data_IF_536638252164
#
_entry.id   IF_536638252164
#
_cell.length_a   1.000
_cell.length_b   1.000
_cell.length_c   1.000
_cell.angle_alpha   90.00
_cell.angle_beta   90.00
_cell.angle_gamma   90.00
#
_symmetry.space_group_name_H-M   'P 1'
#
loop_
_entity.id
_entity.type
_entity.pdbx_description
1 polymer ?
#
# COMPACT_ATOMS: atom_id res chain seq x y z
N UNK A 1 51.89 -31.15 -39.40
CA UNK A 1 51.30 -29.12 -39.25
C UNK A 1 50.73 -29.04 -37.80
N UNK A 2 51.13 -28.73 -36.69
CA UNK A 2 50.62 -28.11 -35.78
C UNK A 2 49.75 -27.15 -35.78
N UNK A 3 48.70 -26.87 -36.01
CA UNK A 3 47.66 -25.39 -35.85
C UNK A 3 47.99 -24.83 -34.32
N UNK A 4 48.79 -23.68 -34.67
CA UNK A 4 49.03 -22.76 -32.97
C UNK A 4 47.99 -22.28 -32.64
N UNK A 5 46.85 -23.12 -31.70
CA UNK A 5 46.02 -22.05 -31.13
C UNK A 5 46.55 -20.79 -30.80
N UNK A 6 45.35 -20.01 -31.68
CA UNK A 6 45.11 -18.70 -30.79
C UNK A 6 44.81 -18.34 -29.66
N UNK A 7 45.79 -18.24 -28.55
CA UNK A 7 45.40 -17.87 -27.49
C UNK A 7 45.33 -16.51 -27.47
N UNK A 8 43.67 -16.47 -26.86
CA UNK A 8 42.85 -15.20 -27.32
C UNK A 8 42.75 -14.76 -25.26
N UNK A 9 44.08 -14.07 -25.02
CA UNK A 9 44.48 -13.60 -24.06
C UNK A 9 43.22 -12.63 -23.91
N UNK A 10 42.07 -12.42 -22.54
CA UNK A 10 41.39 -11.27 -23.20
C UNK A 10 42.07 -10.17 -22.80
N UNK A 11 41.66 -9.32 -23.22
CA UNK A 11 42.23 -7.64 -22.97
C UNK A 11 42.58 -7.92 -21.65
N UNK A 12 43.19 -7.27 -20.49
CA UNK A 12 43.08 -7.65 -19.29
C UNK A 12 41.49 -6.45 -18.73
N UNK A 13 40.93 -7.60 -18.04
CA UNK A 13 39.91 -6.94 -17.36
C UNK A 13 40.66 -6.34 -16.03
N UNK A 14 41.02 -5.16 -15.78
CA UNK A 14 41.14 -4.43 -14.85
C UNK A 14 40.47 -5.02 -13.28
N UNK A 15 39.97 -5.73 -12.80
CA UNK A 15 38.65 -5.76 -12.03
C UNK A 15 37.58 -4.79 -11.96
N UNK A 16 37.78 -4.04 -12.48
CA UNK A 16 36.71 -2.90 -12.64
C UNK A 16 35.47 -3.40 -13.14
N UNK A 17 35.65 -4.14 -14.00
CA UNK A 17 34.45 -4.80 -15.33
C UNK A 17 33.49 -5.74 -14.27
N UNK A 18 34.43 -6.44 -13.55
CA UNK A 18 33.72 -7.65 -12.56
C UNK A 18 32.45 -6.49 -11.43
N UNK A 19 33.47 -5.88 -10.89
CA UNK A 19 32.92 -5.03 -9.54
C UNK A 19 31.57 -4.03 -10.47
N UNK A 20 31.89 -3.82 -11.17
CA UNK A 20 30.54 -3.59 -12.18
C UNK A 20 29.52 -4.15 -12.64
N UNK A 21 29.58 -5.40 -13.12
CA UNK A 21 28.40 -6.65 -13.18
C UNK A 21 28.13 -6.95 -11.87
N UNK A 22 29.03 -7.16 -10.60
CA UNK A 22 28.60 -7.58 -9.59
C UNK A 22 27.41 -6.12 -9.04
N UNK A 23 27.21 -4.91 -9.16
CA UNK A 23 26.80 -3.99 -8.55
C UNK A 23 25.43 -3.93 -9.50
N UNK A 24 25.77 -4.39 -10.80
CA UNK A 24 24.50 -4.35 -11.96
C UNK A 24 23.41 -5.41 -11.43
N UNK A 25 24.17 -6.66 -10.89
CA UNK A 25 22.83 -7.86 -10.46
C UNK A 25 22.53 -7.28 -9.27
N UNK A 26 23.41 -7.06 -8.49
CA UNK A 26 22.77 -6.18 -6.68
C UNK A 26 21.52 -5.70 -7.21
N UNK A 27 22.15 -4.37 -8.27
CA UNK A 27 20.76 -3.97 -8.24
C UNK A 27 19.57 -4.65 -9.00
N UNK A 28 19.48 -5.39 -9.44
CA UNK A 28 18.47 -6.20 -9.98
C UNK A 28 17.77 -7.52 -9.44
N UNK A 29 18.57 -7.84 -8.45
CA UNK A 29 18.13 -8.41 -7.68
C UNK A 29 16.82 -8.03 -6.20
N UNK A 30 17.69 -6.61 -6.00
CA UNK A 30 16.68 -5.84 -4.98
C UNK A 30 15.56 -5.42 -5.93
N UNK A 31 15.57 -4.95 -7.22
CA UNK A 31 14.10 -4.30 -7.65
C UNK A 31 13.49 -5.79 -8.01
N UNK A 32 14.35 -6.62 -8.26
CA UNK A 32 13.02 -8.13 -8.64
C UNK A 32 12.42 -8.70 -6.95
N UNK A 33 13.01 -8.43 -5.68
CA UNK A 33 12.82 -8.14 -4.46
C UNK A 33 11.64 -7.29 -3.93
N UNK A 34 11.48 -6.37 -4.36
CA UNK A 34 10.72 -5.00 -3.79
C UNK A 34 9.63 -5.53 -5.07
N UNK A 35 9.92 -5.46 -5.90
CA UNK A 35 8.57 -6.13 -7.08
C UNK A 35 7.48 -6.76 -6.25
N UNK A 36 8.66 -7.62 -5.91
CA UNK A 36 7.15 -9.23 -5.15
C UNK A 36 6.82 -8.19 -4.19
N UNK A 37 7.29 -7.64 -3.26
CA UNK A 37 7.40 -7.09 -1.75
C UNK A 37 6.09 -6.38 -2.60
N UNK A 38 6.22 -5.79 -3.08
CA UNK A 38 4.80 -4.30 -3.46
C UNK A 38 3.81 -4.99 -4.23
N UNK A 39 3.49 -6.19 -4.79
CA UNK A 39 2.83 -6.75 -4.93
C UNK A 39 1.89 -7.62 -4.08
N UNK A 40 2.38 -8.09 -3.06
CA UNK A 40 1.90 -8.43 -1.82
C UNK A 40 1.36 -7.18 -1.29
N UNK A 41 1.96 -6.09 -1.21
CA UNK A 41 1.31 -5.25 -0.39
C UNK A 41 -0.18 -4.77 -0.99
N UNK A 42 0.26 -4.84 -2.02
CA UNK A 42 -1.21 -4.30 -3.28
C UNK A 42 -2.31 -5.50 -3.04
N UNK A 43 -1.73 -6.73 -2.79
CA UNK A 43 -3.12 -7.86 -2.37
C UNK A 43 -3.27 -7.59 -1.02
N UNK A 44 -2.40 -7.43 -0.25
CA UNK A 44 -3.60 -6.90 1.14
C UNK A 44 -4.04 -5.81 1.18
N UNK A 45 -3.79 -4.90 0.42
CA UNK A 45 -4.73 -3.53 0.58
C UNK A 45 -6.21 -3.86 -0.58
N UNK A 46 -5.87 -5.03 -1.38
CA UNK A 46 -7.50 -5.63 -1.88
C UNK A 46 -7.73 -6.25 -0.86
N UNK A 47 -7.58 -7.09 -0.06
CA UNK A 47 -8.61 -7.46 1.29
C UNK A 47 -8.70 -6.32 1.82
N UNK A 48 -8.01 -5.37 2.26
CA UNK A 48 -8.07 -4.59 3.12
C UNK A 48 -9.87 -3.82 2.49
N UNK A 49 -9.61 -3.12 1.30
CA UNK A 49 -10.74 -3.38 0.32
C UNK A 49 -12.23 -3.57 0.11
N UNK A 50 -11.42 -4.84 0.10
CA UNK A 50 -12.88 -5.92 0.25
C UNK A 50 -13.51 -5.78 1.82
N UNK A 51 -13.02 -5.78 2.87
CA UNK A 51 -13.68 -5.41 4.09
C UNK A 51 -14.23 -3.75 4.41
N UNK A 52 -13.77 -3.18 3.65
CA UNK A 52 -14.23 -2.19 3.49
C UNK A 52 -15.27 -1.80 2.55
N UNK A 53 -15.40 -2.66 1.40
CA UNK A 53 -16.58 -2.72 0.54
C UNK A 53 -17.62 -3.40 1.62
N UNK A 54 -17.51 -4.63 1.91
CA UNK A 54 -18.75 -5.11 3.08
C UNK A 54 -18.98 -3.83 3.65
N UNK A 55 -18.52 -3.17 4.64
CA UNK A 55 -19.26 -2.38 5.31
C UNK A 55 -19.65 -1.41 4.79
N UNK A 56 -19.47 -0.71 3.78
CA UNK A 56 -19.78 0.02 2.41
C UNK A 56 -21.64 -0.44 1.36
N UNK A 57 -21.75 -1.61 1.97
CA UNK A 57 -22.57 -2.09 0.89
C UNK A 57 -23.91 -1.95 1.55
N UNK A 58 -24.56 -1.80 2.50
CA UNK A 58 -25.28 -0.87 3.26
C UNK A 58 -26.03 -0.14 2.39
N UNK A 59 -25.27 1.46 2.69
CA UNK A 59 -24.92 2.52 2.20
C UNK A 59 -25.29 1.99 0.43
N UNK A 60 -24.88 1.37 -0.31
CA UNK A 60 -24.34 1.45 -1.86
C UNK A 60 -25.83 1.06 -2.03
N UNK A 61 -25.98 -0.23 -1.26
CA UNK A 61 -27.46 -1.10 -2.10
C UNK A 61 -28.54 0.33 -1.64
N UNK A 62 -28.99 1.13 -0.45
CA UNK A 62 -29.65 1.77 -0.50
C UNK A 62 -30.22 2.57 -1.22
N UNK A 63 -28.99 3.37 -1.57
CA UNK A 63 -28.66 4.53 -3.31
C UNK A 63 -29.24 4.02 -3.77
N UNK A 64 -29.10 2.56 -4.42
CA UNK A 64 -29.48 1.55 -6.03
C UNK A 64 -31.24 1.35 -5.36
N UNK A 65 -31.56 1.34 -4.57
CA UNK A 65 -33.15 1.06 -4.41
C UNK A 65 -32.97 -0.42 -4.33
N UNK A 66 -32.02 -1.39 -4.04
CA UNK A 66 -32.39 -2.76 -3.72
C UNK A 66 -32.19 -2.68 -2.20
N UNK A 67 -33.38 -3.41 -1.64
CA UNK A 67 -33.65 -4.21 -0.65
C UNK A 67 -32.88 -5.76 -0.30
N UNK A 68 -32.08 -6.01 0.68
CA UNK A 68 -31.37 -7.17 1.12
C UNK A 68 -32.13 -7.10 2.38
N UNK A 69 -32.86 -8.05 3.12
CA UNK A 69 -33.14 -8.10 4.20
C UNK A 69 -31.80 -8.33 5.39
N UNK A 70 -31.12 -9.57 5.13
CA UNK A 70 -30.05 -10.02 5.66
C UNK A 70 -29.01 -8.94 5.87
N UNK A 71 -28.88 -7.85 5.04
CA UNK A 71 -27.85 -6.43 5.18
C UNK A 71 -28.63 -5.57 6.28
N UNK A 72 -29.46 -5.08 5.78
CA UNK A 72 -30.43 -4.41 7.22
C UNK A 72 -30.51 -4.81 8.25
N UNK A 73 -30.43 -6.29 8.32
CA UNK A 73 -30.37 -6.67 10.10
C UNK A 73 -28.98 -6.24 10.59
N UNK A 74 -28.01 -6.93 9.67
CA UNK A 74 -26.58 -6.45 10.43
C UNK A 74 -26.99 -4.72 11.48
N UNK A 75 -27.85 -3.88 11.35
CA UNK A 75 -27.76 -2.57 11.20
C UNK A 75 -26.28 -1.30 11.07
N UNK A 76 -25.49 -1.72 10.03
CA UNK A 76 -24.32 -1.05 9.45
C UNK A 76 -24.27 0.29 9.94
N UNK A 77 -23.85 0.82 11.31
CA UNK A 77 -23.20 2.31 11.30
C UNK A 77 -23.36 3.19 9.52
N UNK A 78 -23.48 4.15 9.00
CA UNK A 78 -23.58 5.19 8.65
C UNK A 78 -22.63 5.52 8.20
N UNK A 79 -21.90 5.39 6.59
CA UNK A 79 -20.40 5.75 6.39
C UNK A 79 -19.91 7.13 6.42
N UNK A 80 -18.96 7.47 6.96
CA UNK A 80 -18.25 8.63 6.83
C UNK A 80 -17.32 8.93 5.35
N UNK A 81 -17.62 10.52 5.37
CA UNK A 81 -16.74 10.27 3.55
C UNK A 81 -15.24 10.18 3.89
N UNK A 82 -14.35 9.58 4.75
CA UNK A 82 -12.93 8.92 4.70
C UNK A 82 -13.17 7.64 3.97
N UNK A 83 -14.42 6.97 4.14
CA UNK A 83 -14.30 5.61 3.97
C UNK A 83 -14.39 5.33 2.02
N UNK A 84 -15.01 6.54 1.68
CA UNK A 84 -15.20 6.97 0.13
C UNK A 84 -13.83 7.10 -0.13
N UNK A 85 -13.72 8.20 0.65
CA UNK A 85 -11.96 8.88 0.23
C UNK A 85 -10.93 7.95 0.06
N UNK A 86 -10.71 6.66 0.83
CA UNK A 86 -9.97 5.89 0.84
C UNK A 86 -10.26 4.93 0.16
N UNK A 87 -11.11 4.57 -0.16
CA UNK A 87 -11.35 3.62 -1.78
C UNK A 87 -11.07 3.77 -2.49
N UNK A 88 -10.57 5.27 -3.35
CA UNK A 88 -9.89 5.84 -4.35
C UNK A 88 -8.41 5.34 -4.76
N UNK A 89 -7.86 4.78 -2.90
CA UNK A 89 -6.65 4.71 -3.00
C UNK A 89 -6.67 3.38 -3.99
N UNK A 90 -7.24 2.48 -4.09
CA UNK A 90 -7.33 0.66 -4.66
C UNK A 90 -6.84 1.15 -6.25
N UNK A 91 -7.65 2.64 -6.74
CA UNK A 91 -7.61 3.09 -8.58
C UNK A 91 -6.27 3.23 -8.68
N UNK A 92 -5.22 3.11 -8.01
CA UNK A 92 -3.72 3.80 -7.30
C UNK A 92 -3.13 2.47 -7.72
N UNK A 93 -3.54 1.05 -7.06
CA UNK A 93 -2.68 0.17 -7.23
C UNK A 93 -2.61 -0.29 -8.96
N UNK A 94 -3.78 -0.15 -9.51
CA UNK A 94 -3.52 -0.29 -11.53
C UNK A 94 -1.98 0.41 -11.91
N UNK A 95 -2.03 2.11 -11.46
CA UNK A 95 -1.18 2.61 -11.65
C UNK A 95 0.41 2.50 -11.32
N UNK A 96 0.20 2.16 -9.84
CA UNK A 96 1.36 0.95 -9.45
C UNK A 96 1.91 -0.08 -9.98
N UNK A 97 1.01 -1.51 -10.60
CA UNK A 97 1.01 -2.17 -11.60
C UNK A 97 1.63 -2.41 -12.28
N UNK A 98 1.55 -0.98 -13.39
CA UNK A 98 1.70 -0.62 -14.54
C UNK A 98 3.20 0.24 -14.64
N UNK A 99 3.54 0.89 -13.11
CA UNK A 99 5.10 1.01 -12.90
C UNK A 99 5.77 0.07 -13.00
N UNK A 100 5.40 -1.05 -12.26
CA UNK A 100 6.03 -2.27 -11.92
C UNK A 100 6.77 -3.14 -12.85
N UNK A 101 5.31 -3.29 -13.78
CA UNK A 101 5.65 -3.97 -15.55
C UNK A 101 6.57 -3.06 -16.23
N UNK A 102 6.62 -2.10 -16.08
CA UNK A 102 7.17 -1.51 -17.16
C UNK A 102 8.75 -0.53 -16.92
N UNK A 103 8.90 -0.56 -15.52
CA UNK A 103 10.17 0.22 -14.56
C UNK A 103 10.56 1.43 -14.71
N UNK A 104 9.07 1.96 -14.58
CA UNK A 104 8.43 3.49 -15.23
C UNK A 104 8.34 4.64 -13.59
N UNK A 105 9.53 5.72 -13.67
CA UNK A 105 9.66 6.31 -12.88
C UNK A 105 8.30 7.37 -12.12
N UNK A 106 7.41 7.61 -13.35
CA UNK A 106 6.80 8.53 -13.71
C UNK A 106 5.27 7.53 -12.36
N UNK A 107 5.19 7.26 -13.13
CA UNK A 107 3.68 6.71 -12.50
C UNK A 107 3.76 6.41 -10.62
N UNK A 108 5.27 5.29 -10.80
CA UNK A 108 5.58 4.88 -9.68
C UNK A 108 5.94 6.07 -8.27
N UNK A 109 6.40 7.30 -8.56
CA UNK A 109 6.14 8.72 -7.82
C UNK A 109 4.44 8.82 -8.07
N UNK A 110 3.80 8.72 -9.07
CA UNK A 110 1.95 9.55 -9.08
C UNK A 110 1.47 8.67 -7.83
N UNK A 111 1.87 7.02 -8.12
CA UNK A 111 1.30 6.12 -6.98
C UNK A 111 1.49 6.52 -5.53
N UNK A 112 2.84 6.79 -5.37
CA UNK A 112 3.21 6.82 -3.58
C UNK A 112 2.48 8.54 -3.64
N UNK A 113 2.68 9.42 -4.45
CA UNK A 113 1.78 10.68 -3.60
C UNK A 113 0.73 10.65 -3.96
N UNK A 114 -0.23 9.76 -4.71
CA UNK A 114 -1.79 9.63 -4.23
C UNK A 114 -1.73 8.67 -3.09
N UNK A 115 -0.86 8.00 -3.16
CA UNK A 115 -0.92 6.87 -1.89
C UNK A 115 -1.09 7.94 -0.28
N UNK A 116 -0.26 8.98 -0.28
CA UNK A 116 -0.45 9.81 0.50
C UNK A 116 -1.90 10.62 0.65
N UNK A 117 -2.23 11.09 -0.09
CA UNK A 117 -3.25 11.72 -0.62
C UNK A 117 -4.78 11.11 -0.43
N UNK A 118 -4.84 10.37 -0.86
CA UNK A 118 -5.89 8.87 -0.70
C UNK A 118 -5.71 7.97 0.38
N UNK A 119 -4.48 7.40 0.52
CA UNK A 119 -4.31 6.30 1.68
C UNK A 119 -4.54 7.16 3.12
N UNK A 120 -3.26 7.65 3.07
CA UNK A 120 -2.94 8.40 4.39
C UNK A 120 -4.09 9.32 4.88
N UNK A 121 -4.64 10.23 4.42
CA UNK A 121 -4.84 12.02 5.17
C UNK A 121 -6.07 10.99 5.62
N UNK A 122 -7.08 10.10 4.74
CA UNK A 122 -8.68 10.00 5.27
C UNK A 122 -8.10 8.71 6.45
N UNK A 123 -6.97 7.59 6.61
CA UNK A 123 -7.00 7.29 7.64
C UNK A 123 -6.07 8.00 8.61
N UNK A 124 -5.44 9.36 9.13
CA UNK A 124 -5.34 9.94 9.66
C UNK A 124 -6.34 10.56 10.11
N UNK A 125 -7.49 10.90 9.58
CA UNK A 125 -8.24 11.37 10.03
C UNK A 125 -9.30 10.56 10.99
N UNK A 126 -9.69 9.40 10.47
CA UNK A 126 -10.54 8.34 10.99
C UNK A 126 -9.77 8.30 12.49
N UNK A 127 -8.51 8.22 12.47
CA UNK A 127 -7.66 8.22 13.61
C UNK A 127 -8.00 8.85 14.44
N UNK A 128 -8.35 10.29 14.58
CA UNK A 128 -8.38 11.52 15.23
C UNK A 128 -10.10 11.12 15.61
N UNK A 129 -10.57 11.04 14.21
CA UNK A 129 -12.09 10.93 14.48
C UNK A 129 -12.77 9.81 15.75
N UNK A 130 -12.35 8.66 15.75
CA UNK A 130 -12.76 7.62 16.65
C UNK A 130 -11.74 7.44 17.85
N UNK A 131 -10.95 8.88 18.24
CA UNK A 131 -9.64 8.77 19.12
C UNK A 131 -10.70 8.65 20.74
N UNK A 132 -11.04 9.87 20.38
CA UNK A 132 -12.02 10.04 21.73
C UNK A 132 -13.10 8.97 21.98
N UNK A 133 -13.37 8.08 21.37
CA UNK A 133 -14.76 6.65 21.80
C UNK A 133 -13.84 5.91 22.20
N UNK A 134 -12.70 5.55 21.74
CA UNK A 134 -11.69 4.63 21.68
C UNK A 134 -10.95 5.15 23.13
N UNK A 135 -10.83 6.34 23.52
CA UNK A 135 -10.14 6.59 24.90
C UNK A 135 -11.34 6.25 25.67
N UNK A 136 -12.18 6.55 25.93
CA UNK A 136 -13.39 6.24 26.81
C UNK A 136 -13.96 5.01 26.86
N UNK A 137 -13.96 4.08 26.10
CA UNK A 137 -13.71 2.42 25.73
C UNK A 137 -12.57 2.27 27.26
N UNK A 138 -11.15 2.37 26.81
CA UNK A 138 -10.13 2.17 27.49
C UNK A 138 -10.13 2.33 28.78
N UNK A 139 -10.76 3.83 29.27
CA UNK A 139 -10.66 4.29 30.36
C UNK A 139 -12.04 4.02 31.52
N UNK A 140 -12.98 3.36 30.95
CA UNK A 140 -15.03 3.56 31.53
C UNK A 140 -14.18 2.45 32.43
N UNK A 141 -14.67 2.62 33.94
CA UNK A 141 -14.84 1.93 35.13
C UNK A 141 -16.11 1.29 35.19
N UNK A 142 -17.28 1.79 34.98
CA UNK A 142 -18.50 1.82 34.91
C UNK A 142 -18.90 1.80 33.73
N UNK A 143 -20.86 0.78 33.41
CA UNK A 143 -21.22 0.54 32.50
C UNK A 143 -21.78 2.73 32.15
N UNK A 144 -22.02 3.45 33.12
CA UNK A 144 -22.20 4.81 32.58
C UNK A 144 -21.25 5.44 31.89
N UNK A 145 -20.03 5.22 32.10
CA UNK A 145 -19.23 5.33 31.24
C UNK A 145 -19.40 5.65 29.50
N UNK A 146 -20.10 4.13 29.51
CA UNK A 146 -20.30 3.76 28.16
C UNK A 146 -21.06 4.04 27.51
N UNK A 147 -22.14 4.64 27.77
CA UNK A 147 -23.71 5.38 27.40
C UNK A 147 -23.31 6.37 26.05
N UNK A 148 -21.98 6.96 25.95
CA UNK A 148 -21.92 7.20 24.86
C UNK A 148 -20.42 6.58 23.93
N UNK A 149 -20.61 5.14 23.83
CA UNK A 149 -19.72 4.76 23.19
C UNK A 149 -20.52 4.51 22.35
N UNK A 150 -20.01 4.43 20.53
CA UNK A 150 -21.25 3.36 19.81
C UNK A 150 -21.00 2.35 19.46
N UNK A 151 -21.73 1.05 19.69
CA UNK A 151 -21.27 -0.48 19.32
C UNK A 151 -22.01 -0.53 18.63
N UNK A 152 -21.37 -1.62 17.80
CA UNK A 152 -21.98 -2.61 16.78
C UNK A 152 -21.62 -4.01 16.51
N UNK A 153 -22.94 -4.68 16.80
CA UNK A 153 -22.77 -6.43 16.88
C UNK A 153 -22.03 -6.31 18.22
N UNK A 154 -22.39 -6.24 19.87
CA UNK A 154 -21.79 -6.01 20.52
C UNK A 154 -20.50 -5.64 20.58
N UNK A 155 -19.76 -4.91 19.47
CA UNK A 155 -17.99 -4.57 19.67
C UNK A 155 -18.04 -3.00 19.78
N UNK A 156 -17.34 -2.76 20.52
CA UNK A 156 -16.99 -1.27 20.28
C UNK A 156 -17.01 -0.58 18.80
N UNK A 157 -17.77 0.01 18.13
CA UNK A 157 -17.56 0.52 17.13
C UNK A 157 -15.64 1.16 16.66
N UNK A 158 -15.47 2.32 17.66
CA UNK A 158 -15.00 2.93 17.13
C UNK A 158 -13.29 2.36 17.24
N UNK A 159 -13.14 0.79 18.26
CA UNK A 159 -11.92 -0.07 18.78
C UNK A 159 -11.83 -1.01 16.97
N UNK A 160 -12.76 -1.54 16.47
CA UNK A 160 -13.29 -1.92 15.05
C UNK A 160 -12.35 -1.24 14.10
N UNK A 161 -12.42 0.25 13.94
CA UNK A 161 -11.92 1.03 13.14
C UNK A 161 -10.44 1.48 13.59
N UNK A 162 -10.26 1.20 14.42
CA UNK A 162 -8.64 1.20 15.23
C UNK A 162 -7.89 0.22 14.44
N UNK A 163 -8.10 -1.14 14.55
CA UNK A 163 -8.10 -2.44 13.86
C UNK A 163 -7.82 -2.62 12.70
N UNK A 164 -8.75 -1.74 11.82
CA UNK A 164 -8.86 -1.42 10.71
C UNK A 164 -7.95 -0.89 9.87
N UNK A 165 -7.72 0.40 10.84
CA UNK A 165 -6.59 1.88 10.73
C UNK A 165 -5.18 1.55 11.11
N UNK A 166 -5.10 0.78 11.62
CA UNK A 166 -3.84 -0.05 11.82
C UNK A 166 -3.09 -1.00 10.94
N UNK A 167 -3.89 -1.96 10.24
CA UNK A 167 -3.75 -2.42 9.50
C UNK A 167 -3.25 -1.51 8.19
N UNK A 168 -4.35 -0.97 7.81
CA UNK A 168 -4.14 -0.05 6.26
C UNK A 168 -3.18 1.01 6.65
N UNK A 169 -2.21 1.19 7.40
CA UNK A 169 -1.61 2.07 7.89
C UNK A 169 0.18 1.04 8.00
N UNK A 170 -0.34 -0.14 7.88
CA UNK A 170 1.08 -1.22 8.53
C UNK A 170 0.85 -0.98 6.47
N UNK A 171 0.21 -1.63 5.83
CA UNK A 171 0.32 -1.91 4.66
C UNK A 171 0.47 -0.37 3.60
N UNK A 172 -0.09 0.62 4.17
CA UNK A 172 0.57 1.54 2.58
C UNK A 172 2.09 2.21 3.71
N UNK A 173 2.34 2.35 4.43
CA UNK A 173 3.80 2.42 4.79
C UNK A 173 4.56 1.57 4.19
N UNK A 174 4.47 0.40 4.08
CA UNK A 174 4.94 -0.27 3.37
C UNK A 174 5.22 -0.88 1.92
N UNK A 175 3.98 -0.53 1.47
CA UNK A 175 3.82 -0.23 -0.34
C UNK A 175 4.70 1.07 -0.41
N UNK A 176 4.88 2.22 0.58
CA UNK A 176 5.86 3.42 0.13
C UNK A 176 6.77 3.08 0.39
N UNK A 177 7.49 2.21 1.08
CA UNK A 177 8.81 1.45 1.17
C UNK A 177 9.70 0.79 0.22
N UNK A 178 8.83 0.15 -0.51
CA UNK A 178 9.16 -0.82 -1.24
C UNK A 178 9.15 0.14 -2.75
N UNK A 179 7.96 0.55 -2.76
CA UNK A 179 7.89 1.60 -3.81
C UNK A 179 9.33 2.48 -4.32
N UNK A 180 9.23 3.15 -2.77
CA UNK A 180 10.88 4.07 -2.90
C UNK A 180 11.69 3.42 -2.81
N UNK A 181 11.97 2.34 -2.90
CA UNK A 181 13.67 1.23 -2.65
C UNK A 181 13.55 1.25 -4.38
N UNK A 182 12.45 0.88 -4.98
CA UNK A 182 12.48 0.87 -6.47
C UNK A 182 12.38 1.46 -7.52
N UNK A 183 12.31 2.56 -6.92
CA UNK A 183 12.15 4.08 -7.30
C UNK A 183 13.72 4.73 -7.08
N UNK A 184 14.35 4.24 -6.27
CA UNK A 184 16.06 4.63 -6.30
C UNK A 184 16.66 3.23 -7.15
N UNK A 185 16.38 2.38 -7.02
CA UNK A 185 17.03 1.39 -7.92
C UNK A 185 16.83 1.14 -9.56
N UNK A 186 15.56 2.02 -10.02
CA UNK A 186 15.13 2.82 -11.48
C UNK A 186 16.39 3.88 -11.55
N UNK A 187 16.33 5.11 -10.91
CA UNK A 187 16.84 6.03 -11.14
C UNK A 187 18.64 5.95 -11.22
N UNK A 188 19.27 4.84 -10.47
CA UNK A 188 20.59 4.85 -10.38
C UNK A 188 20.88 4.12 -11.41
N UNK A 189 20.08 3.38 -12.38
CA UNK A 189 20.38 2.66 -13.55
C UNK A 189 20.55 3.90 -15.00
N UNK A 190 20.40 5.17 -14.98
CA UNK A 190 20.17 6.30 -15.66
C UNK A 190 21.62 6.14 -16.38
N UNK A 191 22.10 6.47 -17.23
CA UNK A 191 23.62 6.91 -17.72
C UNK A 191 23.58 8.05 -17.41
N UNK A 192 24.88 7.86 -16.27
CA UNK A 192 25.41 9.66 -15.88
C UNK A 192 25.78 10.42 -17.18
N UNK A 193 24.93 11.56 -17.08
CA UNK A 193 25.58 12.46 -18.32
C UNK A 193 26.68 12.97 -17.80
N UNK A 194 27.74 12.30 -18.64
CA UNK A 194 29.27 13.63 -18.45
C UNK A 194 28.88 14.50 -18.95
N UNK A 195 28.88 15.15 -18.21
CA UNK A 195 28.91 16.68 -18.17
C UNK A 195 30.58 16.80 -18.97
N UNK A 196 30.24 17.08 -20.25
CA UNK A 196 31.37 17.73 -20.73
C UNK A 196 31.06 19.12 -21.68
#
# INVERSE_FOLDING_TARGET
MATKGLHYTPLGTDGTDHAYRQRIAAQYQISALNKSRLKYCIFFHYLLFFAMLGKLSSDILDRLDIFILEIEELSIPQPLWWEYAWCISLLLSFLCLAAIKRNRVKPMNQYIAGLVVFGFIPLLYAFVYYFKDVLIYLTAEDEEDLENVQFWQGYPYGLLWYAFILLALQVHVFSIYFAWNLLQAWKSKGPKKTDD
#
